data_IF_462032362249
#
_entry.id   IF_462032362249
#
_cell.length_a   1.000
_cell.length_b   1.000
_cell.length_c   1.000
_cell.angle_alpha   90.00
_cell.angle_beta   90.00
_cell.angle_gamma   90.00
#
_symmetry.space_group_name_H-M   'P 1'
#
loop_
_entity.id
_entity.type
_entity.pdbx_description
1 polymer ?
#
# COMPACT_ATOMS: atom_id res chain seq x y z
N UNK A 1 -35.87 58.49 25.15
CA UNK A 1 -34.34 58.13 24.72
C UNK A 1 -33.63 58.11 26.16
N UNK A 2 -33.38 56.67 25.94
CA UNK A 2 -32.51 55.89 27.05
C UNK A 2 -32.24 54.56 26.39
N UNK A 3 -30.42 54.16 26.75
CA UNK A 3 -30.22 53.21 26.64
C UNK A 3 -30.76 51.82 27.78
N UNK A 4 -30.56 50.55 27.09
CA UNK A 4 -29.69 49.00 27.60
C UNK A 4 -30.34 48.21 27.03
N UNK A 5 -29.52 47.24 25.78
CA UNK A 5 -28.70 46.12 26.09
C UNK A 5 -29.33 44.64 26.56
N UNK A 6 -28.89 43.65 25.62
CA UNK A 6 -29.52 42.35 26.40
C UNK A 6 -30.00 41.24 24.73
N UNK A 7 -29.42 41.00 24.05
CA UNK A 7 -29.37 39.61 24.30
C UNK A 7 -30.09 38.53 24.46
N UNK A 8 -30.11 37.92 22.91
CA UNK A 8 -31.08 36.98 22.64
C UNK A 8 -30.28 35.74 21.20
N UNK A 9 -29.38 35.17 21.73
CA UNK A 9 -28.91 33.91 20.82
C UNK A 9 -29.84 32.83 20.74
N UNK A 10 -30.28 33.05 19.31
CA UNK A 10 -30.69 31.56 18.95
C UNK A 10 -30.61 31.45 16.91
N UNK A 11 -29.27 30.77 16.83
CA UNK A 11 -29.71 30.51 15.43
C UNK A 11 -29.06 28.95 15.63
N UNK A 12 -29.61 28.31 15.89
CA UNK A 12 -29.89 27.17 15.56
C UNK A 12 -29.56 26.54 13.96
N UNK A 13 -28.73 26.91 13.57
CA UNK A 13 -28.32 26.39 12.03
C UNK A 13 -28.03 24.77 12.02
N UNK A 14 -29.02 23.78 11.87
CA UNK A 14 -29.33 22.33 12.00
C UNK A 14 -28.67 22.05 10.65
N UNK A 15 -27.65 21.83 11.10
CA UNK A 15 -26.05 21.47 9.82
C UNK A 15 -26.59 20.20 9.82
N UNK A 16 -27.23 19.03 9.25
CA UNK A 16 -27.37 18.07 8.57
C UNK A 16 -25.89 17.26 8.45
N UNK A 17 -25.36 16.40 9.12
CA UNK A 17 -24.04 16.28 8.72
C UNK A 17 -24.36 14.89 7.82
N UNK A 18 -24.50 14.72 6.38
CA UNK A 18 -24.43 13.67 5.69
C UNK A 18 -22.71 13.53 5.41
N UNK A 19 -22.53 12.82 6.82
CA UNK A 19 -21.06 11.83 6.76
C UNK A 19 -21.40 11.21 5.41
N UNK A 20 -21.08 11.67 4.03
CA UNK A 20 -20.49 10.61 2.77
C UNK A 20 -19.71 10.87 3.40
N UNK A 21 -19.03 9.37 3.71
CA UNK A 21 -17.55 9.06 3.48
C UNK A 21 -17.25 9.22 2.01
N UNK A 22 -17.12 10.37 1.56
CA UNK A 22 -16.21 10.51 0.62
C UNK A 22 -14.77 10.07 0.71
N UNK A 23 -14.61 8.87 -0.23
CA UNK A 23 -12.77 8.08 0.14
C UNK A 23 -12.87 9.43 -1.29
N UNK A 24 -11.76 10.36 -0.42
CA UNK A 24 -11.14 10.89 -1.46
C UNK A 24 -10.02 9.80 -1.73
N UNK A 25 -9.28 9.58 -2.72
CA UNK A 25 -8.49 9.56 -3.67
C UNK A 25 -7.61 10.82 -3.40
N UNK A 26 -7.11 10.72 -2.16
CA UNK A 26 -5.93 11.59 -2.72
C UNK A 26 -4.95 10.83 -2.97
N UNK A 27 -4.78 11.31 -4.77
CA UNK A 27 -3.22 11.35 -5.78
C UNK A 27 -2.04 11.62 -4.31
N UNK A 28 -1.96 11.10 -3.37
CA UNK A 28 -0.67 10.95 -2.50
C UNK A 28 -0.06 9.73 -3.30
N UNK A 29 1.05 10.18 -4.04
CA UNK A 29 2.22 9.44 -4.59
C UNK A 29 2.79 8.33 -3.28
N UNK A 30 2.11 7.12 -3.73
CA UNK A 30 2.78 5.96 -2.61
C UNK A 30 4.44 6.12 -2.20
N UNK A 31 4.26 6.25 -0.87
CA UNK A 31 5.88 6.54 -0.80
C UNK A 31 6.63 5.26 -0.47
N UNK A 32 7.81 4.75 -0.08
CA UNK A 32 8.14 3.36 0.32
C UNK A 32 7.86 2.97 1.83
N UNK A 33 8.51 4.67 2.48
CA UNK A 33 7.97 4.53 4.16
C UNK A 33 6.15 3.84 4.17
N UNK A 34 5.29 4.64 3.40
CA UNK A 34 3.97 4.34 3.54
C UNK A 34 3.87 3.00 3.58
N UNK A 35 4.12 2.25 2.33
CA UNK A 35 4.06 0.61 1.87
C UNK A 35 4.96 -0.02 2.94
N UNK A 36 5.97 0.52 3.61
CA UNK A 36 6.16 -0.35 4.64
C UNK A 36 5.38 -0.42 6.05
N UNK A 37 5.02 0.82 6.61
CA UNK A 37 4.17 1.02 7.37
C UNK A 37 3.26 0.68 7.13
N UNK A 38 2.14 0.23 6.12
CA UNK A 38 1.03 -0.58 5.94
C UNK A 38 1.33 -2.12 5.87
N UNK A 39 2.67 -2.35 4.99
CA UNK A 39 2.56 -3.92 5.74
C UNK A 39 3.04 -4.60 7.44
N UNK A 40 3.95 -3.54 7.83
CA UNK A 40 4.14 -4.32 8.88
C UNK A 40 2.63 -4.26 10.11
N UNK A 41 1.43 -3.38 9.38
CA UNK A 41 0.42 -3.53 10.49
C UNK A 41 -0.04 -4.75 10.31
N UNK A 42 -0.25 -5.36 8.63
CA UNK A 42 -0.52 -6.29 8.21
C UNK A 42 -0.17 -7.54 8.60
N UNK A 43 1.40 -7.81 9.17
CA UNK A 43 2.65 -8.18 9.65
C UNK A 43 2.14 -8.60 10.96
N UNK A 44 1.74 -7.62 11.76
CA UNK A 44 1.49 -7.88 12.76
C UNK A 44 0.58 -8.63 13.37
N UNK A 45 -0.91 -8.50 12.24
CA UNK A 45 -1.87 -9.22 12.31
C UNK A 45 -1.90 -10.89 11.65
N UNK A 46 -1.09 -10.75 11.19
CA UNK A 46 -0.79 -12.35 10.75
C UNK A 46 -0.11 -13.31 11.36
N UNK A 47 0.63 -12.24 12.31
CA UNK A 47 1.63 -13.32 13.54
C UNK A 47 0.52 -13.29 14.64
N UNK A 48 -0.37 -12.62 15.09
CA UNK A 48 -1.58 -12.84 15.98
C UNK A 48 -2.33 -13.85 14.98
N UNK A 49 -2.67 -14.13 14.08
CA UNK A 49 -3.77 -15.10 13.87
C UNK A 49 -2.69 -16.43 13.86
N UNK A 50 -1.72 -16.46 13.64
CA UNK A 50 -0.81 -17.94 13.51
C UNK A 50 -0.66 -17.98 15.66
N UNK A 51 -0.42 -17.38 16.19
CA UNK A 51 -0.22 -17.66 17.13
C UNK A 51 -1.80 -18.32 18.02
N UNK A 52 -3.37 -18.30 17.29
CA UNK A 52 -4.49 -18.23 17.64
C UNK A 52 -4.99 -19.82 16.85
N UNK A 53 -4.11 -19.69 15.42
CA UNK A 53 -4.80 -21.35 14.66
C UNK A 53 -3.51 -22.25 14.80
N UNK A 54 -2.55 -23.24 15.71
CA UNK A 54 -2.03 -23.88 15.61
C UNK A 54 -2.08 -24.71 13.97
N UNK A 55 -3.38 -24.93 13.36
CA UNK A 55 -3.80 -25.79 11.82
C UNK A 55 -2.62 -25.10 11.03
N UNK A 56 -2.92 -23.80 10.81
CA UNK A 56 -2.21 -22.45 9.83
C UNK A 56 -1.21 -21.62 10.31
N UNK A 57 -0.54 -21.98 11.60
CA UNK A 57 0.59 -21.44 12.37
C UNK A 57 1.63 -21.48 11.72
N UNK A 58 2.09 -22.05 11.00
CA UNK A 58 3.32 -22.19 10.30
C UNK A 58 3.49 -21.50 8.72
N UNK A 59 2.03 -21.57 8.28
CA UNK A 59 2.00 -21.18 6.89
C UNK A 59 1.82 -19.62 6.84
N UNK A 60 1.26 -19.26 8.09
CA UNK A 60 1.06 -17.92 8.39
C UNK A 60 2.24 -16.90 9.09
N UNK A 61 2.71 -17.90 9.66
CA UNK A 61 4.00 -17.52 9.92
C UNK A 61 5.31 -16.83 8.84
N UNK A 62 5.16 -17.98 8.33
CA UNK A 62 6.32 -17.45 7.38
C UNK A 62 5.74 -16.63 6.05
N UNK A 63 4.68 -16.48 5.81
CA UNK A 63 4.04 -15.68 5.20
C UNK A 63 4.57 -14.05 5.85
N UNK A 64 4.28 -14.08 7.31
CA UNK A 64 4.70 -12.80 7.75
C UNK A 64 5.85 -12.54 8.38
N UNK A 65 6.44 -13.45 7.80
CA UNK A 65 8.17 -13.32 8.11
C UNK A 65 8.40 -12.70 6.68
N UNK A 66 8.28 -13.37 5.22
CA UNK A 66 8.88 -12.88 4.19
C UNK A 66 8.03 -11.77 3.77
N UNK A 67 6.76 -11.59 4.21
CA UNK A 67 6.49 -9.78 3.88
C UNK A 67 7.22 -9.01 4.83
N UNK A 68 7.41 -9.11 5.74
CA UNK A 68 8.11 -8.50 6.78
C UNK A 68 9.99 -8.04 6.12
N UNK A 69 10.23 -8.89 5.66
CA UNK A 69 11.63 -8.76 5.03
C UNK A 69 11.57 -8.30 3.43
N UNK A 70 10.74 -8.37 2.68
CA UNK A 70 10.26 -7.64 1.09
C UNK A 70 9.67 -6.92 1.32
N UNK A 71 9.09 -6.40 2.34
CA UNK A 71 8.86 -4.80 2.69
C UNK A 71 9.51 -3.43 2.54
N UNK A 72 11.15 -4.51 3.55
CA UNK A 72 12.02 -3.48 3.61
C UNK A 72 12.62 -2.96 2.16
N UNK A 73 12.78 -4.14 1.36
CA UNK A 73 13.57 -4.12 0.42
C UNK A 73 12.62 -3.43 -0.66
N UNK A 74 11.26 -3.52 -1.08
CA UNK A 74 10.26 -2.59 -1.30
C UNK A 74 10.73 -1.07 -1.10
N UNK A 75 10.45 -1.08 -0.27
CA UNK A 75 11.19 0.88 0.53
C UNK A 75 12.11 1.22 0.08
N UNK A 76 13.55 0.40 0.26
CA UNK A 76 14.67 0.98 -0.48
C UNK A 76 14.81 1.07 -2.20
N UNK A 77 14.10 0.29 -2.49
CA UNK A 77 13.80 -0.07 -4.10
C UNK A 77 12.65 1.23 -4.38
N UNK A 78 11.61 1.13 -3.38
CA UNK A 78 10.30 2.69 -4.19
C UNK A 78 11.42 4.26 -4.06
N UNK A 79 12.20 4.08 -2.71
CA UNK A 79 12.70 5.37 -2.54
C UNK A 79 13.93 5.80 -3.24
N UNK A 80 14.41 4.48 -4.33
CA UNK A 80 15.97 4.61 -4.91
C UNK A 80 15.00 5.52 -6.69
N UNK A 81 13.77 4.56 -6.43
CA UNK A 81 13.31 4.98 -7.81
C UNK A 81 12.69 6.74 -7.39
N UNK A 82 12.00 6.77 -6.71
CA UNK A 82 11.61 8.11 -6.46
C UNK A 82 12.55 9.17 -6.33
N UNK A 83 13.77 9.22 -5.69
CA UNK A 83 14.72 10.27 -5.25
C UNK A 83 15.51 10.18 -6.50
N UNK A 84 15.42 9.70 -7.91
CA UNK A 84 16.30 9.79 -9.08
C UNK A 84 15.78 11.18 -9.87
N UNK A 85 14.86 11.84 -8.85
CA UNK A 85 14.32 13.44 -9.75
C UNK A 85 13.80 13.15 -11.22
N UNK A 86 13.28 13.85 -11.43
CA UNK A 86 12.65 14.33 -12.92
C UNK A 86 13.16 15.24 -14.04
N UNK A 87 14.35 15.70 -13.28
CA UNK A 87 15.44 15.83 -14.29
C UNK A 87 16.68 14.77 -15.05
N UNK A 88 16.70 14.04 -14.41
CA UNK A 88 17.63 12.96 -14.39
C UNK A 88 16.85 11.71 -14.92
N UNK A 89 16.14 12.03 -14.47
CA UNK A 89 14.34 10.76 -15.40
C UNK A 89 14.33 11.40 -16.64
N UNK A 90 14.03 12.82 -16.96
CA UNK A 90 13.67 12.79 -18.75
C UNK A 90 14.94 13.17 -19.01
N UNK A 91 16.17 13.04 -18.54
CA UNK A 91 17.29 13.05 -19.60
C UNK A 91 17.80 11.30 -19.86
N UNK A 92 18.06 10.49 -18.50
CA UNK A 92 18.83 9.21 -18.71
C UNK A 92 17.44 8.36 -18.82
N UNK A 93 16.55 8.29 -17.98
CA UNK A 93 15.33 8.04 -17.91
C UNK A 93 15.03 7.45 -16.86
N UNK A 94 13.73 6.15 -16.25
CA UNK A 94 13.76 5.54 -14.99
C UNK A 94 14.60 4.88 -15.19
N UNK A 95 14.90 4.28 -13.34
CA UNK A 95 15.85 3.56 -13.59
C UNK A 95 15.31 1.84 -13.83
N UNK A 96 14.66 1.61 -14.80
CA UNK A 96 13.96 0.29 -15.07
C UNK A 96 14.78 -1.26 -14.41
N UNK A 97 16.25 -0.79 -13.99
CA UNK A 97 16.55 -2.08 -13.48
C UNK A 97 15.99 -2.08 -11.69
N UNK A 98 15.79 -1.01 -10.96
CA UNK A 98 15.12 -1.07 -9.85
C UNK A 98 13.19 -1.09 -9.83
N UNK A 99 13.01 -0.96 -10.97
CA UNK A 99 11.73 -1.02 -11.17
C UNK A 99 11.51 -2.58 -11.53
N UNK A 100 12.33 -2.78 -12.41
CA UNK A 100 12.09 -4.85 -12.53
C UNK A 100 12.09 -5.36 -11.09
N UNK A 101 13.70 -4.92 -10.47
CA UNK A 101 13.50 -5.44 -9.62
C UNK A 101 12.42 -5.45 -8.12
N UNK A 102 11.73 -4.22 -8.28
CA UNK A 102 10.61 -4.12 -7.81
C UNK A 102 9.07 -4.60 -7.95
N UNK A 103 9.31 -4.90 -9.14
CA UNK A 103 8.01 -6.10 -9.68
C UNK A 103 8.64 -7.15 -9.14
N UNK A 104 9.34 -7.90 -9.48
CA UNK A 104 10.24 -9.44 -8.80
C UNK A 104 10.09 -9.05 -7.21
N UNK A 105 9.88 -8.24 -6.26
CA UNK A 105 9.28 -8.53 -5.05
C UNK A 105 7.86 -8.54 -4.58
N UNK A 106 7.15 -7.53 -5.84
CA UNK A 106 5.77 -7.44 -5.77
C UNK A 106 4.96 -9.25 -6.31
N UNK A 107 5.48 -10.06 -7.00
CA UNK A 107 5.54 -10.51 -7.56
C UNK A 107 5.63 -11.72 -6.29
N UNK A 108 6.49 -11.68 -5.76
CA UNK A 108 6.77 -12.31 -3.96
C UNK A 108 5.55 -12.70 -3.31
N UNK A 109 5.03 -11.22 -3.16
CA UNK A 109 3.62 -10.90 -2.46
C UNK A 109 2.62 -11.73 -3.26
N UNK A 110 2.22 -12.01 -4.71
CA UNK A 110 1.41 -12.65 -4.86
C UNK A 110 1.61 -14.15 -4.31
N UNK A 111 2.82 -15.04 -4.12
CA UNK A 111 2.90 -15.86 -3.90
C UNK A 111 2.54 -16.24 -1.98
N UNK A 112 2.69 -15.20 -1.58
CA UNK A 112 2.66 -15.04 -0.32
C UNK A 112 0.97 -14.55 0.59
N UNK A 113 0.53 -14.07 -0.84
CA UNK A 113 -1.22 -13.80 -0.85
C UNK A 113 -1.93 -15.73 -1.38
N UNK A 114 -1.15 -16.06 -2.44
CA UNK A 114 -1.47 -17.70 -2.76
C UNK A 114 -1.22 -18.51 -1.46
N UNK A 115 -0.64 -18.47 -0.38
CA UNK A 115 -0.54 -19.06 1.17
C UNK A 115 -1.19 -18.64 1.84
N UNK A 116 -1.25 -17.59 1.93
CA UNK A 116 -2.73 -17.00 3.07
C UNK A 116 -4.13 -17.54 2.85
N UNK A 117 -4.34 -17.62 1.26
CA UNK A 117 -5.76 -18.06 0.87
C UNK A 117 -5.59 -19.90 1.22
N UNK A 118 -4.86 -21.15 0.95
CA UNK A 118 -4.34 -22.34 1.43
C UNK A 118 -4.80 -22.23 2.68
N UNK A 119 -4.16 -21.33 3.41
CA UNK A 119 -4.36 -21.21 4.90
C UNK A 119 -5.65 -20.67 5.26
N UNK A 120 -6.08 -20.14 4.87
CA UNK A 120 -7.89 -19.33 5.01
C UNK A 120 -9.15 -20.57 4.67
N UNK A 121 -8.30 -21.57 3.56
CA UNK A 121 -8.99 -22.92 3.06
C UNK A 121 -8.75 -23.91 4.28
N UNK A 122 -7.82 -23.61 4.85
CA UNK A 122 -7.29 -25.05 5.96
C UNK A 122 -7.96 -24.68 7.31
N UNK A 123 -8.05 -23.38 7.88
CA UNK A 123 -8.23 -23.02 8.86
C UNK A 123 -10.05 -23.32 9.40
N UNK A 124 -10.22 -24.19 10.62
CA UNK A 124 -11.65 -24.72 10.89
C UNK A 124 -12.07 -23.97 11.60
N UNK A 125 -11.66 -22.17 12.27
CA UNK A 125 -12.37 -21.40 13.22
C UNK A 125 -13.12 -20.29 11.86
N UNK A 126 -14.07 -20.14 11.91
CA UNK A 126 -14.99 -18.96 11.30
C UNK A 126 -14.66 -17.29 11.53
N UNK A 127 -13.78 -17.28 12.78
CA UNK A 127 -13.95 -15.75 13.22
C UNK A 127 -12.34 -15.63 12.66
N UNK A 128 -11.03 -16.75 12.75
CA UNK A 128 -9.79 -17.01 12.57
C UNK A 128 -9.86 -16.50 10.74
N UNK A 129 -10.89 -17.37 10.19
CA UNK A 129 -11.12 -16.79 8.52
C UNK A 129 -11.45 -15.77 8.31
N UNK A 130 -12.53 -14.89 9.09
CA UNK A 130 -12.86 -13.42 8.96
C UNK A 130 -11.96 -12.78 8.94
N UNK A 131 -11.01 -13.10 9.79
CA UNK A 131 -10.15 -11.99 10.27
C UNK A 131 -8.57 -12.39 9.31
N UNK A 132 -7.80 -13.70 8.81
CA UNK A 132 -6.79 -13.64 7.69
C UNK A 132 -7.88 -13.66 6.36
N UNK A 133 -8.83 -13.64 6.22
CA UNK A 133 -9.23 -12.54 4.76
C UNK A 133 -9.57 -11.05 4.75
N UNK A 134 -9.75 -10.56 5.95
CA UNK A 134 -9.44 -9.03 6.15
C UNK A 134 -7.93 -8.98 5.97
N UNK A 135 -6.69 -9.83 6.24
CA UNK A 135 -5.21 -9.47 6.01
C UNK A 135 -5.14 -9.44 4.71
N UNK A 136 -5.71 -10.46 3.93
CA UNK A 136 -5.50 -10.95 2.45
C UNK A 136 -5.94 -9.72 1.77
N UNK A 137 -6.81 -8.90 2.00
CA UNK A 137 -7.72 -7.62 1.52
C UNK A 137 -6.67 -6.85 1.71
N UNK A 138 -6.42 -6.53 2.89
CA UNK A 138 -5.24 -5.70 3.19
C UNK A 138 -4.02 -5.33 2.19
N UNK A 139 -3.92 -6.54 2.28
CA UNK A 139 -2.37 -6.96 1.54
C UNK A 139 -2.29 -6.92 0.05
N UNK A 140 -3.61 -7.55 -0.54
CA UNK A 140 -4.05 -7.31 -1.48
C UNK A 140 -4.45 -5.33 -2.02
N UNK A 141 -4.42 -5.08 -1.12
CA UNK A 141 -4.72 -3.39 -1.73
C UNK A 141 -3.51 -2.52 -1.37
N UNK A 142 -2.38 -2.76 -1.06
CA UNK A 142 -0.77 -2.30 -0.32
C UNK A 142 -0.27 -2.83 -1.91
N UNK A 143 -0.33 -3.71 -2.42
CA UNK A 143 0.24 -4.63 -3.77
C UNK A 143 -0.30 -3.64 -4.43
N UNK A 144 -1.47 -3.68 -5.13
CA UNK A 144 -2.49 -3.11 -5.56
C UNK A 144 -2.03 -1.13 -5.93
N UNK A 145 -2.02 -0.48 -4.73
CA UNK A 145 -1.29 0.97 -4.90
C UNK A 145 0.06 0.63 -5.22
N UNK A 146 1.50 -0.43 -4.95
CA UNK A 146 3.00 -0.13 -5.16
C UNK A 146 2.88 -0.46 -6.64
N UNK A 147 2.11 -1.02 -7.04
CA UNK A 147 1.85 -1.80 -8.58
C UNK A 147 1.51 -0.67 -9.37
N UNK A 148 0.59 0.85 -8.97
CA UNK A 148 -0.18 1.86 -9.76
C UNK A 148 1.69 2.80 -9.54
N UNK A 149 2.34 2.69 -8.48
CA UNK A 149 3.97 3.51 -8.36
C UNK A 149 4.85 2.97 -9.35
N UNK A 150 4.58 1.65 -9.43
CA UNK A 150 5.67 1.17 -10.69
C UNK A 150 5.30 1.49 -12.13
N UNK A 151 4.14 1.66 -12.11
CA UNK A 151 3.34 1.87 -13.61
C UNK A 151 3.51 3.48 -13.69
N UNK A 152 2.87 4.03 -13.06
CA UNK A 152 3.61 5.52 -12.92
C UNK A 152 5.14 5.94 -13.08
N UNK A 153 5.95 5.06 -12.68
CA UNK A 153 7.45 5.11 -13.08
C UNK A 153 8.10 4.92 -13.92
N UNK A 154 7.16 3.60 -14.47
CA UNK A 154 7.58 3.34 -16.14
C UNK A 154 6.54 4.02 -17.25
N UNK A 155 5.96 4.88 -16.51
CA UNK A 155 5.20 5.98 -18.20
C UNK A 155 6.16 7.01 -18.24
N UNK A 156 7.44 7.27 -17.05
CA UNK A 156 7.87 8.79 -17.17
C UNK A 156 9.08 8.52 -18.48
N UNK A 157 8.43 9.15 -19.71
CA UNK A 157 9.30 9.17 -20.61
C UNK A 157 10.58 9.70 -20.72
N UNK A 158 11.79 9.14 -20.98
CA UNK A 158 12.95 9.18 -21.27
C UNK A 158 13.77 9.83 -22.97
N UNK A 159 14.12 11.07 -22.72
CA UNK A 159 14.46 11.34 -24.35
C UNK A 159 15.84 10.76 -24.42
N UNK A 160 16.73 10.41 -23.84
CA UNK A 160 18.31 9.87 -24.56
C UNK A 160 17.96 8.47 -24.95
N UNK A 161 16.99 7.51 -23.69
CA UNK A 161 16.63 6.11 -24.23
C UNK A 161 15.73 5.80 -25.48
N UNK A 162 15.16 7.17 -25.83
CA UNK A 162 14.17 7.12 -27.57
C UNK A 162 15.40 7.62 -28.65
N UNK A 163 16.52 8.23 -28.23
CA UNK A 163 17.63 9.02 -29.15
C UNK A 163 18.39 7.46 -29.17
N UNK A 164 18.54 6.73 -28.39
CA UNK A 164 19.44 5.28 -28.61
C UNK A 164 18.60 4.97 -29.42
N UNK A 165 17.33 4.41 -29.49
CA UNK A 165 16.43 3.72 -30.39
C UNK A 165 16.54 3.94 -31.68
N UNK A 166 16.85 5.32 -32.05
CA UNK A 166 17.02 5.69 -33.33
C UNK A 166 18.11 5.68 -34.27
N UNK A 167 19.43 5.11 -32.90
CA UNK A 167 20.72 4.91 -33.87
C UNK A 167 20.95 3.29 -33.59
N UNK A 168 19.56 2.40 -33.21
CA UNK A 168 20.01 0.76 -33.60
C UNK A 168 19.14 0.64 -34.16
#
# INVERSE_FOLDING_TARGET
MNKKLLFGLSLVAVFVLCTTNTYASSDEEETGEQHRSEVAKVVQKLEKIANEDDYIEIEVEDVAQEEKSSSEKVKEKMDAVDKRGGFKTFLIGSDYKKIEELKSELDATDTDLNKLNKALEKSKDNSIKADLKVQINELTTIKFKANDFVKNMEEKFSLFGWLVRMFQ
#
